data_IF_680565881471
#
_entry.id   IF_680565881471
#
_cell.length_a   1.000
_cell.length_b   1.000
_cell.length_c   1.000
_cell.angle_alpha   90.00
_cell.angle_beta   90.00
_cell.angle_gamma   90.00
#
_symmetry.space_group_name_H-M   'P 1'
#
loop_
_entity.id
_entity.type
_entity.pdbx_description
1 polymer ?
#
# COMPACT_ATOMS: atom_id res chain seq x y z
N UNK A 1 1.51 -9.80 10.80
CA UNK A 1 3.17 -9.52 11.01
C UNK A 1 3.70 -8.70 12.19
N UNK A 2 4.14 -9.46 13.03
CA UNK A 2 4.82 -8.96 14.47
C UNK A 2 6.03 -9.05 14.34
N UNK A 3 6.73 -7.98 14.90
CA UNK A 3 6.72 -6.96 16.05
C UNK A 3 6.26 -5.99 14.37
N UNK A 4 5.60 -4.74 14.46
CA UNK A 4 5.26 -3.93 13.30
C UNK A 4 6.05 -2.89 13.27
N UNK A 5 7.14 -2.47 12.16
CA UNK A 5 8.47 -1.77 12.36
C UNK A 5 8.04 -0.17 12.51
N UNK A 6 7.26 0.41 13.20
CA UNK A 6 6.51 1.69 12.76
C UNK A 6 7.36 2.69 12.70
N UNK A 7 8.82 2.48 13.41
CA UNK A 7 9.68 4.03 13.29
C UNK A 7 9.94 4.19 11.57
N UNK A 8 10.44 2.83 11.17
CA UNK A 8 10.94 2.89 9.68
C UNK A 8 9.39 3.07 8.73
N UNK A 9 8.41 2.79 9.11
CA UNK A 9 7.12 3.23 7.82
C UNK A 9 6.93 4.39 8.42
N UNK A 10 7.22 4.79 9.61
CA UNK A 10 6.74 6.21 10.13
C UNK A 10 7.36 7.25 9.09
N UNK A 11 8.77 6.92 9.17
CA UNK A 11 10.02 7.68 8.38
C UNK A 11 9.82 7.64 6.82
N UNK A 12 9.60 6.48 6.05
CA UNK A 12 9.02 6.58 5.00
C UNK A 12 8.10 7.25 4.33
N UNK A 13 6.80 7.08 5.30
CA UNK A 13 5.47 7.67 4.80
C UNK A 13 6.08 9.09 5.01
N UNK A 14 6.36 10.07 5.95
CA UNK A 14 6.71 11.04 6.51
C UNK A 14 8.07 11.94 5.17
N UNK A 15 8.28 11.07 4.05
CA UNK A 15 9.22 11.73 3.29
C UNK A 15 8.07 11.62 1.92
N UNK A 16 7.37 10.55 1.92
CA UNK A 16 6.59 9.93 0.53
C UNK A 16 5.33 11.42 0.15
N UNK A 17 5.96 12.09 -0.99
CA UNK A 17 4.41 12.87 -1.17
C UNK A 17 2.96 12.39 -1.59
N UNK A 18 3.29 11.21 -2.12
CA UNK A 18 2.21 10.39 -2.58
C UNK A 18 2.43 8.61 -2.53
N UNK A 19 1.21 8.22 -1.81
CA UNK A 19 1.96 6.68 -1.40
C UNK A 19 0.82 6.17 -1.90
N UNK A 20 1.21 4.61 -2.53
CA UNK A 20 0.22 3.70 -3.05
C UNK A 20 0.67 2.41 -2.16
N UNK A 21 -0.62 1.88 -1.90
CA UNK A 21 -0.59 0.09 -1.30
C UNK A 21 -1.03 -0.65 -2.87
N UNK A 22 0.28 -1.86 -2.75
CA UNK A 22 -0.59 -2.90 -3.82
C UNK A 22 -0.80 -3.70 -3.01
N UNK A 23 -1.93 -4.68 -3.13
CA UNK A 23 -1.76 -6.09 -2.64
C UNK A 23 -2.90 -6.30 -3.07
N UNK A 24 -2.81 -8.41 -3.28
CA UNK A 24 -3.38 -9.16 -3.50
C UNK A 24 -4.21 -9.68 -2.53
N UNK A 25 -5.26 -8.70 -2.06
CA UNK A 25 -6.19 -9.03 -1.38
C UNK A 25 -7.23 -7.78 -1.58
N UNK A 26 -8.61 -7.87 -1.26
CA UNK A 26 -9.52 -7.02 -1.47
C UNK A 26 -10.13 -5.72 -0.56
N UNK A 27 -9.66 -6.45 0.95
CA UNK A 27 -9.55 -5.09 1.64
C UNK A 27 -8.59 -4.26 2.55
N UNK A 28 -7.37 -4.26 1.82
CA UNK A 28 -6.44 -3.53 1.70
C UNK A 28 -6.14 -3.87 3.31
N UNK A 29 -5.70 -5.08 3.74
CA UNK A 29 -5.08 -5.12 4.93
C UNK A 29 -3.77 -4.72 5.53
N UNK A 30 -2.91 -4.36 4.56
CA UNK A 30 -1.33 -3.36 5.16
C UNK A 30 -1.92 -1.80 5.35
N UNK A 31 -2.55 -1.15 4.49
CA UNK A 31 -3.49 0.34 4.88
C UNK A 31 -4.07 -0.03 6.51
N UNK A 32 -4.60 -1.00 7.07
CA UNK A 32 -5.37 -1.11 7.95
C UNK A 32 -4.56 -0.96 9.14
N UNK A 33 -3.38 -1.73 8.83
CA UNK A 33 -2.50 -1.81 9.81
C UNK A 33 -1.50 -0.76 10.24
N UNK A 34 -1.54 -0.07 9.32
CA UNK A 34 -0.77 0.93 8.76
C UNK A 34 -1.04 2.28 9.65
N UNK A 35 -2.73 1.91 9.35
CA UNK A 35 -4.09 2.58 10.47
C UNK A 35 -3.52 2.57 11.77
N UNK A 36 -3.79 1.26 12.09
CA UNK A 36 -4.09 0.72 13.46
C UNK A 36 -2.57 1.37 14.56
N UNK A 37 -1.54 1.03 13.85
CA UNK A 37 -0.17 1.37 14.48
C UNK A 37 0.16 2.82 14.15
N UNK A 38 0.33 3.56 13.08
CA UNK A 38 0.40 5.35 13.12
C UNK A 38 -0.49 6.15 13.24
N UNK A 39 -2.19 5.80 13.50
CA UNK A 39 -3.09 6.57 13.28
C UNK A 39 -2.72 7.74 11.36
N UNK A 40 -2.41 7.01 10.63
CA UNK A 40 -1.84 7.58 9.41
C UNK A 40 -2.60 6.47 8.16
N UNK A 41 -3.30 7.44 7.23
CA UNK A 41 -3.66 7.01 6.08
C UNK A 41 -3.08 6.56 4.83
N UNK A 42 -3.38 6.29 3.82
CA UNK A 42 -2.93 6.06 2.18
C UNK A 42 -3.19 6.87 1.44
N UNK A 43 -2.56 7.44 0.22
CA UNK A 43 -3.24 7.86 -0.95
C UNK A 43 -4.10 7.38 -1.73
N UNK A 44 -3.36 6.44 -2.04
CA UNK A 44 -4.53 5.34 -3.15
C UNK A 44 -4.09 3.86 -3.07
N UNK A 45 -5.22 2.82 -3.37
CA UNK A 45 -5.10 1.02 -3.28
C UNK A 45 -4.57 0.63 -4.47
N UNK A 46 -4.07 -0.04 -4.72
CA UNK A 46 -4.31 -0.95 -6.29
C UNK A 46 -4.31 -2.40 -5.69
N UNK A 47 -5.54 -3.07 -5.83
CA UNK A 47 -6.18 -4.17 -5.16
C UNK A 47 -6.46 -4.91 -5.94
N UNK A 48 -5.79 -6.58 -5.88
CA UNK A 48 -6.66 -7.46 -6.79
C UNK A 48 -6.88 -8.63 -5.79
N UNK A 49 -7.53 -9.30 -6.64
CA UNK A 49 -8.15 -10.37 -5.30
C UNK A 49 -9.01 -11.79 -6.37
N UNK A 50 -8.05 -12.08 -7.66
CA UNK A 50 -8.70 -12.71 -8.87
C UNK A 50 -8.03 -14.03 -8.77
N UNK A 51 -6.81 -14.62 -7.80
CA UNK A 51 -5.94 -15.68 -7.28
C UNK A 51 -4.53 -15.66 -8.41
N UNK A 52 -4.50 -14.91 -9.32
CA UNK A 52 -3.64 -14.52 -10.03
C UNK A 52 -2.18 -12.99 -9.68
N UNK A 53 -0.90 -13.67 -9.98
CA UNK A 53 -0.11 -12.19 -9.68
C UNK A 53 -0.12 -11.27 -10.59
N UNK A 54 -0.04 -10.04 -9.75
CA UNK A 54 -0.11 -8.80 -10.92
C UNK A 54 0.77 -9.00 -11.86
N UNK A 55 0.33 -8.61 -13.55
CA UNK A 55 1.39 -7.96 -14.90
C UNK A 55 2.19 -7.23 -14.00
N UNK A 56 3.38 -6.61 -14.57
CA UNK A 56 4.27 -5.70 -13.96
C UNK A 56 3.52 -4.61 -15.07
N UNK A 57 3.41 -4.67 -16.35
CA UNK A 57 3.09 -3.91 -17.40
C UNK A 57 1.73 -3.52 -16.97
N UNK A 58 0.60 -4.16 -16.62
CA UNK A 58 -0.34 -3.41 -16.19
C UNK A 58 -0.64 -2.89 -14.80
N UNK A 59 0.42 -3.17 -14.16
CA UNK A 59 0.71 -2.50 -12.58
C UNK A 59 1.34 -1.26 -12.77
N UNK A 60 2.10 -0.77 -13.63
CA UNK A 60 2.99 0.23 -14.39
C UNK A 60 1.78 0.98 -14.51
N UNK A 61 1.10 0.84 -15.38
CA UNK A 61 -0.26 1.60 -15.91
C UNK A 61 -1.14 2.26 -15.24
N UNK A 62 -1.55 1.36 -14.24
CA UNK A 62 -2.05 1.32 -13.18
C UNK A 62 -1.66 2.55 -11.97
N UNK A 63 -0.23 2.49 -11.84
CA UNK A 63 0.50 3.61 -10.81
C UNK A 63 0.52 4.84 -12.22
N UNK A 64 0.57 4.81 -12.84
CA UNK A 64 0.68 6.05 -13.94
C UNK A 64 -0.49 6.77 -13.84
N UNK A 65 -1.79 5.90 -13.91
CA UNK A 65 -3.05 6.73 -14.06
C UNK A 65 -3.32 7.33 -12.09
N UNK A 66 -2.70 7.09 -11.25
CA UNK A 66 -2.60 7.61 -9.74
C UNK A 66 -1.44 8.81 -9.90
N UNK A 67 -0.12 8.88 -10.46
CA UNK A 67 1.00 9.65 -10.10
C UNK A 67 0.16 11.49 -10.38
#
# INVERSE_FOLDING_TARGET
MQPFPKTRVEEVLNRARKTIVVESNSTSQLSSLIRDYLLRGVDHKILKYDGRPFNPTALSERIKEVL
#
